data_IF_437570234641
#
_entry.id   IF_437570234641
#
_cell.length_a   1.000
_cell.length_b   1.000
_cell.length_c   1.000
_cell.angle_alpha   90.00
_cell.angle_beta   90.00
_cell.angle_gamma   90.00
#
_symmetry.space_group_name_H-M   'P 1'
#
loop_
_entity.id
_entity.type
_entity.pdbx_description
1 polymer ?
#
# COMPACT_ATOMS: atom_id res chain seq x y z
N UNK A 1 19.17 -12.72 -16.90
CA UNK A 1 20.16 -13.78 -15.81
C UNK A 1 20.33 -12.66 -15.20
N UNK A 2 19.93 -12.35 -13.97
CA UNK A 2 20.46 -11.54 -12.70
C UNK A 2 22.02 -11.82 -12.88
N UNK A 3 22.75 -10.41 -12.68
CA UNK A 3 23.89 -10.92 -12.48
C UNK A 3 24.21 -10.94 -11.20
N UNK A 4 25.29 -11.91 -10.98
CA UNK A 4 25.81 -12.12 -9.08
C UNK A 4 25.67 -11.13 -8.15
N UNK A 5 26.47 -9.11 -8.89
CA UNK A 5 26.54 -8.34 -8.06
C UNK A 5 25.11 -8.19 -7.60
N UNK A 6 24.51 -8.22 -8.30
CA UNK A 6 23.02 -7.82 -7.76
C UNK A 6 22.55 -8.30 -6.06
N UNK A 7 22.65 -9.55 -6.06
CA UNK A 7 22.26 -10.20 -4.53
C UNK A 7 23.27 -9.04 -3.56
N UNK A 8 24.25 -8.51 -3.85
CA UNK A 8 24.75 -7.49 -2.77
C UNK A 8 23.97 -6.60 -2.03
N UNK A 9 23.49 -6.20 -3.35
CA UNK A 9 22.32 -5.03 -3.49
C UNK A 9 21.37 -5.00 -2.61
N UNK A 10 20.56 -6.31 -2.94
CA UNK A 10 19.56 -6.85 -2.45
C UNK A 10 19.17 -6.58 -0.78
N UNK A 11 20.71 -7.48 -0.20
CA UNK A 11 20.96 -7.81 0.78
C UNK A 11 21.60 -6.81 1.97
N UNK A 12 21.38 -5.25 1.22
CA UNK A 12 21.92 -4.39 1.92
C UNK A 12 21.28 -3.13 1.88
N UNK A 13 20.30 -3.52 1.32
CA UNK A 13 18.95 -2.62 0.92
C UNK A 13 18.12 -2.31 2.01
N UNK A 14 18.00 -0.91 2.75
CA UNK A 14 17.10 -0.81 3.55
C UNK A 14 15.61 -0.74 3.24
N UNK A 15 15.41 0.36 1.96
CA UNK A 15 14.45 0.91 1.37
C UNK A 15 14.36 0.84 -0.07
N UNK A 16 13.37 0.69 -0.57
CA UNK A 16 12.81 0.47 -2.34
C UNK A 16 12.22 1.77 -2.21
N UNK A 17 12.32 2.42 -3.55
CA UNK A 17 11.65 3.45 -4.01
C UNK A 17 11.61 3.38 -5.43
N UNK A 18 10.49 3.50 -6.17
CA UNK A 18 9.99 3.20 -7.70
C UNK A 18 8.87 4.39 -7.64
N UNK A 19 8.41 3.90 -9.26
CA UNK A 19 7.23 4.47 -9.24
C UNK A 19 6.20 3.98 -9.39
N UNK A 20 4.73 4.60 -8.73
CA UNK A 20 3.56 4.50 -8.68
C UNK A 20 3.02 2.73 -9.22
N UNK A 21 3.37 2.58 -10.34
CA UNK A 21 3.25 1.49 -10.84
C UNK A 21 3.86 0.24 -10.49
N UNK A 22 4.71 0.52 -9.63
CA UNK A 22 5.20 -0.99 -8.22
C UNK A 22 4.51 -0.58 -7.30
N UNK A 23 3.37 0.18 -6.75
CA UNK A 23 2.44 -0.36 -5.69
C UNK A 23 1.54 -1.89 -6.31
N UNK A 24 2.12 -2.53 -6.01
CA UNK A 24 1.30 -3.86 -5.91
C UNK A 24 1.49 -4.93 -4.27
N UNK A 25 0.46 -5.30 -4.04
CA UNK A 25 0.72 -5.99 -3.00
C UNK A 25 1.13 -7.27 -3.10
N UNK A 26 1.36 -7.51 -3.70
CA UNK A 26 2.48 -9.30 -3.87
C UNK A 26 4.35 -8.23 -3.89
N UNK A 27 3.86 -7.62 -4.31
CA UNK A 27 5.56 -6.76 -4.49
C UNK A 27 6.09 -6.80 -2.81
N UNK A 28 5.08 -5.64 -2.36
CA UNK A 28 5.20 -4.77 -1.06
C UNK A 28 5.70 -6.21 -0.20
N UNK A 29 4.70 -6.70 -0.34
CA UNK A 29 4.81 -8.31 0.73
C UNK A 29 6.28 -9.38 0.77
N UNK A 30 6.49 -9.25 -0.87
CA UNK A 30 7.73 -10.08 -0.75
C UNK A 30 9.12 -9.10 -0.36
N UNK A 31 9.26 -7.70 -0.71
CA UNK A 31 10.07 -6.99 -0.26
C UNK A 31 10.12 -7.10 1.03
N UNK A 32 9.32 -6.53 2.25
CA UNK A 32 9.43 -7.21 3.39
C UNK A 32 9.56 -8.42 4.27
N UNK A 33 8.53 -9.16 3.73
CA UNK A 33 8.60 -10.80 4.58
C UNK A 33 9.86 -11.33 3.77
N UNK A 34 10.14 -11.13 2.70
CA UNK A 34 11.63 -12.03 2.21
C UNK A 34 12.67 -11.31 2.78
N UNK A 35 12.77 -10.12 2.16
CA UNK A 35 14.46 -9.25 2.03
C UNK A 35 14.31 -7.92 3.33
N UNK A 36 12.85 -8.21 4.18
CA UNK A 36 13.32 -6.74 5.24
C UNK A 36 13.42 -5.57 4.51
N UNK A 37 13.27 -5.58 3.20
CA UNK A 37 12.90 -3.69 2.60
C UNK A 37 11.88 -3.24 2.76
N UNK A 38 12.02 -1.89 3.13
CA UNK A 38 10.58 -1.06 3.48
C UNK A 38 10.85 -0.66 1.52
N UNK A 39 8.85 -0.70 1.34
CA UNK A 39 8.73 -0.01 0.55
C UNK A 39 8.20 1.31 0.45
N UNK A 40 8.70 2.36 -0.45
CA UNK A 40 8.77 3.96 -0.24
C UNK A 40 8.02 4.47 -1.99
N UNK A 41 6.79 4.08 -2.15
CA UNK A 41 6.08 4.00 -3.68
C UNK A 41 5.28 4.90 -3.05
N UNK A 42 4.71 6.05 -4.37
CA UNK A 42 3.46 6.54 -4.17
C UNK A 42 2.38 5.46 -4.38
N UNK A 43 1.13 5.88 -3.59
CA UNK A 43 -0.20 5.20 -4.44
C UNK A 43 -0.50 5.16 -5.37
N UNK A 44 -0.44 3.69 -5.51
CA UNK A 44 -1.38 3.82 -7.63
C UNK A 44 -2.91 3.80 -7.67
N UNK A 45 -3.58 4.75 -7.07
CA UNK A 45 -4.82 4.72 -7.65
C UNK A 45 -5.52 4.30 -8.98
N UNK A 46 -5.88 2.91 -8.90
CA UNK A 46 -6.45 1.76 -9.24
C UNK A 46 -8.31 1.48 -9.07
N UNK A 47 -8.54 2.48 -7.85
CA UNK A 47 -10.17 1.98 -7.32
C UNK A 47 -11.20 2.13 -8.73
N UNK A 48 -11.77 0.78 -9.32
CA UNK A 48 -12.56 1.05 -9.96
C UNK A 48 -13.80 1.67 -9.89
N UNK A 49 -14.70 2.60 -10.53
CA UNK A 49 -16.05 3.10 -10.27
C UNK A 49 -15.64 4.26 -9.58
N UNK A 50 -14.70 4.92 -9.19
CA UNK A 50 -14.49 6.13 -9.12
C UNK A 50 -15.15 6.42 -7.27
N UNK A 51 -15.02 5.13 -6.80
CA UNK A 51 -15.25 4.88 -5.23
C UNK A 51 -14.10 6.23 -4.76
N UNK A 52 -14.65 6.99 -3.81
CA UNK A 52 -13.64 7.89 -2.97
C UNK A 52 -13.58 7.33 -1.61
N UNK A 53 -13.86 6.11 -0.63
CA UNK A 53 -13.71 5.39 0.20
C UNK A 53 -14.09 4.12 0.06
N UNK A 54 -13.37 3.75 0.88
CA UNK A 54 -14.02 1.97 1.11
C UNK A 54 -14.16 1.15 2.52
N UNK A 55 -15.36 0.90 2.88
CA UNK A 55 -14.95 0.42 4.59
C UNK A 55 -14.28 -0.58 4.96
N UNK A 56 -13.56 -0.33 6.52
CA UNK A 56 -12.57 -1.37 6.67
C UNK A 56 -13.13 -2.22 7.13
N UNK A 57 -12.65 -3.16 6.41
CA UNK A 57 -12.94 -4.67 7.07
C UNK A 57 -12.99 -5.14 8.39
N UNK A 58 -14.70 -5.40 9.01
CA UNK A 58 -14.95 -5.73 10.31
C UNK A 58 -15.29 -4.27 10.82
N UNK A 59 -15.46 -3.98 10.09
CA UNK A 59 -16.09 -2.10 10.99
C UNK A 59 -17.28 -1.83 10.14
N UNK A 60 -18.13 -1.00 10.72
CA UNK A 60 -19.70 -0.76 10.05
C UNK A 60 -19.52 0.94 9.58
N UNK A 61 -19.19 1.28 10.35
CA UNK A 61 -18.65 2.85 10.23
C UNK A 61 -17.27 3.09 9.94
N UNK A 62 -16.39 2.90 9.18
CA UNK A 62 -15.32 3.27 9.62
C UNK A 62 -14.64 3.23 7.96
N UNK A 63 -14.72 3.88 7.50
CA UNK A 63 -13.97 3.91 5.86
C UNK A 63 -12.21 4.33 6.13
N UNK A 64 -11.39 4.28 4.82
CA UNK A 64 -10.48 4.67 4.12
C UNK A 64 -10.93 5.12 2.61
N UNK A 65 -10.12 6.50 2.21
CA UNK A 65 -9.80 6.44 0.63
C UNK A 65 -8.60 6.05 0.72
N UNK A 66 -8.09 6.35 -0.96
CA UNK A 66 -7.26 5.66 -1.77
C UNK A 66 -5.76 6.21 -1.02
N UNK A 67 -5.64 7.10 -0.16
CA UNK A 67 -4.56 7.77 0.13
C UNK A 67 -4.12 6.95 1.49
N UNK A 68 -5.23 6.34 2.08
CA UNK A 68 -5.03 5.74 3.37
C UNK A 68 -5.61 6.69 4.55
N UNK A 69 -6.25 7.93 4.59
CA UNK A 69 -6.89 8.55 5.17
C UNK A 69 -7.74 7.74 5.98
N UNK A 70 -7.95 7.75 6.89
CA UNK A 70 -9.24 7.25 7.72
C UNK A 70 -10.22 7.85 8.58
N UNK A 71 -11.16 7.92 8.00
CA UNK A 71 -12.78 8.05 8.80
C UNK A 71 -13.83 7.68 9.45
N UNK A 72 -14.05 8.27 10.20
CA UNK A 72 -15.09 7.55 11.03
C UNK A 72 -16.57 8.40 11.03
N UNK A 73 -18.17 7.45 11.19
CA UNK A 73 -18.89 7.75 10.20
C UNK A 73 -19.89 7.78 11.85
N UNK A 74 -20.72 9.03 11.79
CA UNK A 74 -21.95 8.76 13.03
C UNK A 74 -23.06 8.11 12.63
N UNK A 75 -22.94 6.77 13.03
CA UNK A 75 -24.30 5.55 13.13
C UNK A 75 -25.51 6.35 12.87
N UNK A 76 -25.68 7.07 13.47
CA UNK A 76 -26.85 8.22 13.26
C UNK A 76 -27.46 8.89 12.33
N UNK A 77 -25.94 10.40 12.00
CA UNK A 77 -26.44 10.88 10.99
C UNK A 77 -25.54 11.21 9.80
N UNK A 78 -24.76 10.11 9.81
CA UNK A 78 -23.66 9.59 8.88
C UNK A 78 -22.78 10.65 7.91
N UNK A 79 -22.60 12.03 9.41
CA UNK A 79 -21.56 13.01 9.50
C UNK A 79 -19.85 12.01 9.56
N UNK A 80 -19.05 12.43 8.71
CA UNK A 80 -18.05 12.17 9.48
C UNK A 80 -16.96 13.14 10.35
#
# INVERSE_FOLDING_TARGET
MVSPDSYGLVARCDYFSGDKGYDGTDYHTKLWDKYGIKCVIDICYKWKDGDKERAVSGCENVAYDYCGNVYCYCMKTGER
#
